data_IF_235835582347
#
_entry.id   IF_235835582347
#
_cell.length_a   1.000
_cell.length_b   1.000
_cell.length_c   1.000
_cell.angle_alpha   90.00
_cell.angle_beta   90.00
_cell.angle_gamma   90.00
#
_symmetry.space_group_name_H-M   'P 1'
#
loop_
_entity.id
_entity.type
_entity.pdbx_description
1 polymer ?
#
# COMPACT_ATOMS: atom_id res chain seq x y z
N UNK A 1 13.60 4.31 -38.17
CA UNK A 1 12.48 4.09 -36.55
C UNK A 1 12.39 5.15 -35.95
N UNK A 2 13.61 5.08 -34.92
CA UNK A 2 13.74 6.20 -33.16
C UNK A 2 13.41 7.23 -33.90
N UNK A 3 14.21 8.03 -35.41
CA UNK A 3 13.93 9.92 -35.72
C UNK A 3 12.37 10.20 -35.87
N UNK A 4 11.97 9.20 -36.30
CA UNK A 4 10.38 9.54 -36.67
C UNK A 4 9.58 9.51 -35.75
N UNK A 5 9.60 8.02 -34.46
CA UNK A 5 9.13 8.47 -33.48
C UNK A 5 8.84 10.08 -32.21
N UNK A 6 10.42 10.00 -32.44
CA UNK A 6 10.61 11.05 -31.74
C UNK A 6 10.15 12.81 -32.34
N UNK A 7 10.38 12.40 -34.08
CA UNK A 7 9.32 13.59 -34.43
C UNK A 7 8.12 13.66 -34.70
N UNK A 8 7.21 12.38 -34.19
CA UNK A 8 6.07 12.49 -34.26
C UNK A 8 5.49 13.12 -33.05
N UNK A 9 6.34 12.49 -31.43
CA UNK A 9 5.89 12.72 -30.16
C UNK A 9 6.72 13.78 -29.89
N UNK A 10 6.59 14.74 -30.36
CA UNK A 10 7.57 15.90 -29.91
C UNK A 10 8.11 16.37 -28.00
N UNK A 11 6.30 15.93 -27.63
CA UNK A 11 6.68 15.64 -25.87
C UNK A 11 5.03 14.61 -25.42
N UNK A 12 5.85 14.26 -24.19
CA UNK A 12 4.87 12.92 -23.89
C UNK A 12 4.37 13.86 -21.76
N UNK A 13 3.44 14.06 -22.23
CA UNK A 13 2.53 14.09 -21.07
C UNK A 13 2.45 12.90 -19.98
N UNK A 14 2.86 12.88 -18.87
CA UNK A 14 2.34 11.45 -18.43
C UNK A 14 1.52 12.36 -17.09
N UNK A 15 0.23 11.42 -17.38
CA UNK A 15 -0.94 11.85 -16.59
C UNK A 15 -1.33 10.80 -14.85
N UNK A 16 0.15 10.69 -14.54
CA UNK A 16 0.43 10.17 -13.19
C UNK A 16 -0.12 8.78 -12.46
N UNK A 17 0.31 8.42 -11.41
CA UNK A 17 -0.22 6.95 -11.09
C UNK A 17 0.34 5.85 -11.80
N UNK A 18 1.73 6.19 -11.98
CA UNK A 18 2.58 5.20 -12.39
C UNK A 18 3.11 3.63 -11.96
N UNK A 19 2.82 4.13 -10.69
CA UNK A 19 2.81 2.87 -9.82
C UNK A 19 1.33 2.52 -9.29
N UNK A 20 1.55 0.92 -8.78
CA UNK A 20 0.51 0.44 -8.69
C UNK A 20 -0.84 -0.50 -9.29
N UNK A 21 -0.47 0.65 -10.88
CA UNK A 21 -1.10 0.29 -12.12
C UNK A 21 -0.87 -1.14 -13.11
N UNK A 22 0.63 -1.71 -12.49
CA UNK A 22 1.04 -3.13 -13.60
C UNK A 22 1.87 -3.66 -12.92
N UNK A 23 2.39 -4.33 -13.68
CA UNK A 23 3.56 -5.28 -13.03
C UNK A 23 4.90 -4.53 -12.82
N UNK A 24 5.49 -3.88 -13.62
CA UNK A 24 6.67 -3.65 -13.69
C UNK A 24 6.84 -1.87 -14.01
N UNK A 25 6.16 -0.75 -12.82
CA UNK A 25 6.57 0.28 -12.72
C UNK A 25 7.32 1.05 -12.59
N UNK A 26 8.98 0.25 -12.18
CA UNK A 26 9.85 1.07 -12.33
C UNK A 26 10.81 0.78 -13.86
N UNK A 27 10.09 -0.01 -14.77
CA UNK A 27 10.90 0.14 -16.00
C UNK A 27 9.97 0.97 -16.97
N UNK A 28 8.79 1.42 -16.28
CA UNK A 28 8.15 2.83 -17.00
C UNK A 28 9.04 4.43 -16.63
N UNK A 29 9.64 4.34 -14.97
CA UNK A 29 10.38 5.12 -15.08
C UNK A 29 11.68 5.19 -15.71
N UNK A 30 12.29 4.19 -15.54
CA UNK A 30 13.45 3.95 -16.77
C UNK A 30 13.23 4.25 -17.76
N UNK A 31 12.43 3.93 -18.56
CA UNK A 31 11.93 4.50 -19.81
C UNK A 31 11.86 6.00 -19.93
N UNK A 32 10.88 6.40 -19.15
CA UNK A 32 10.72 8.05 -18.72
C UNK A 32 11.58 8.91 -18.65
N UNK A 33 12.58 8.76 -18.20
CA UNK A 33 14.26 9.28 -17.84
C UNK A 33 15.26 9.36 -18.59
N UNK A 34 15.26 8.25 -19.21
CA UNK A 34 15.85 8.16 -21.18
C UNK A 34 15.28 8.80 -21.98
N UNK A 35 13.52 9.13 -21.71
CA UNK A 35 13.07 10.26 -23.04
C UNK A 35 13.23 11.70 -23.23
N UNK A 36 13.14 11.57 -24.56
CA UNK A 36 13.81 12.78 -24.73
C UNK A 36 12.97 14.08 -24.83
N UNK A 37 11.80 14.01 -23.92
CA UNK A 37 10.78 15.49 -23.83
C UNK A 37 9.77 14.96 -23.44
N UNK A 38 9.56 15.15 -21.74
CA UNK A 38 8.71 14.38 -20.78
C UNK A 38 8.46 15.75 -19.56
N UNK A 39 6.94 15.53 -19.58
CA UNK A 39 6.64 15.89 -18.36
C UNK A 39 4.99 14.85 -17.19
N UNK A 40 5.65 14.99 -16.11
CA UNK A 40 4.54 14.27 -15.04
C UNK A 40 3.59 15.24 -14.31
N UNK A 41 2.60 15.25 -14.59
CA UNK A 41 1.84 15.15 -13.67
C UNK A 41 1.29 14.27 -12.29
N UNK A 42 2.08 13.95 -11.14
CA UNK A 42 1.97 13.26 -9.96
C UNK A 42 0.83 13.07 -9.53
N UNK A 43 0.17 11.83 -9.68
CA UNK A 43 -0.93 11.06 -8.75
C UNK A 43 -0.67 10.56 -7.69
N UNK A 44 -1.79 10.50 -7.03
CA UNK A 44 -1.51 10.46 -5.28
C UNK A 44 -0.85 8.98 -5.06
N UNK A 45 -0.98 7.88 -6.08
CA UNK A 45 0.10 7.22 -5.84
C UNK A 45 1.06 7.15 -5.79
N UNK A 46 1.69 7.69 -7.00
CA UNK A 46 3.22 8.56 -7.24
C UNK A 46 3.61 9.26 -5.65
N UNK A 47 2.52 10.15 -5.57
CA UNK A 47 3.00 11.04 -3.71
C UNK A 47 3.18 10.08 -2.82
N UNK A 48 2.51 8.77 -2.97
CA UNK A 48 3.12 7.95 -1.37
C UNK A 48 4.11 7.73 -1.85
N UNK A 49 4.89 6.83 -2.84
CA UNK A 49 5.83 6.15 -3.27
C UNK A 49 7.11 7.32 -2.89
N UNK A 50 6.91 8.33 -3.67
CA UNK A 50 7.83 9.39 -3.35
C UNK A 50 8.18 9.63 -1.68
N UNK A 51 7.00 9.60 -1.15
CA UNK A 51 6.82 9.85 0.68
C UNK A 51 7.51 9.41 1.02
N UNK A 52 7.40 7.56 1.01
CA UNK A 52 8.38 6.70 1.61
C UNK A 52 9.82 6.64 1.11
N UNK A 53 10.36 7.27 -0.58
CA UNK A 53 11.32 6.83 -0.44
C UNK A 53 12.24 8.29 0.28
N UNK A 54 11.20 9.29 0.36
CA UNK A 54 11.70 10.64 1.03
C UNK A 54 11.91 10.23 2.60
N UNK A 55 11.55 9.01 2.84
CA UNK A 55 11.47 8.20 4.93
C UNK A 55 10.53 8.40 5.56
N UNK A 56 9.50 8.56 4.41
CA UNK A 56 8.19 8.93 5.57
C UNK A 56 7.93 7.21 5.62
N UNK A 57 7.84 6.83 7.00
CA UNK A 57 7.63 5.36 7.55
C UNK A 57 6.12 4.96 7.00
N UNK A 58 5.30 5.87 7.22
CA UNK A 58 3.97 6.09 7.16
C UNK A 58 3.75 6.31 5.58
N UNK A 59 3.89 6.58 4.76
CA UNK A 59 3.82 6.15 3.09
C UNK A 59 4.59 4.64 3.32
N UNK A 60 5.65 4.69 3.39
CA UNK A 60 6.09 2.98 3.27
C UNK A 60 5.12 1.72 3.49
N UNK A 61 4.83 1.79 4.91
CA UNK A 61 3.52 1.45 5.44
C UNK A 61 2.42 1.43 4.57
N UNK A 62 1.90 2.79 3.83
CA UNK A 62 1.01 2.41 3.39
C UNK A 62 0.88 1.71 1.88
N UNK A 63 2.31 2.17 1.24
CA UNK A 63 2.90 0.99 0.08
C UNK A 63 2.86 -0.12 0.48
N UNK A 64 3.65 -1.00 1.18
CA UNK A 64 3.57 -2.29 1.65
C UNK A 64 1.94 -3.21 1.61
N UNK A 65 1.00 -2.09 2.31
CA UNK A 65 -0.42 -2.77 2.57
C UNK A 65 -0.75 -2.62 1.42
N UNK A 66 -0.71 -1.31 0.51
CA UNK A 66 -1.34 -1.67 -0.81
C UNK A 66 -0.65 -3.12 -1.93
N UNK A 67 0.46 -3.32 -1.86
CA UNK A 67 1.51 -3.80 -2.41
C UNK A 67 1.14 -5.22 -2.03
N UNK A 68 0.34 -5.84 -0.73
CA UNK A 68 0.11 -7.02 -0.13
C UNK A 68 -1.51 -7.10 -0.66
N UNK A 69 -2.10 -5.98 -0.69
CA UNK A 69 -3.36 -6.39 -0.65
C UNK A 69 -4.08 -6.09 -2.40
N UNK A 70 -2.48 -6.04 -3.46
CA UNK A 70 -2.98 -6.33 -4.94
C UNK A 70 -1.94 -7.31 -5.55
N UNK A 71 -0.91 -7.93 -4.66
CA UNK A 71 -0.20 -8.99 -5.13
C UNK A 71 0.76 -8.37 -5.80
N UNK A 72 1.12 -7.41 -5.66
CA UNK A 72 2.63 -6.67 -5.78
C UNK A 72 3.85 -6.67 -4.64
N UNK A 73 3.70 -7.31 -3.89
CA UNK A 73 5.13 -7.03 -3.17
C UNK A 73 6.46 -7.24 -3.93
N UNK A 74 6.11 -8.27 -4.98
CA UNK A 74 7.97 -8.29 -5.69
C UNK A 74 8.44 -7.34 -6.07
N UNK A 75 7.14 -6.16 -6.37
CA UNK A 75 8.39 -4.71 -6.90
C UNK A 75 8.89 -4.39 -5.96
N UNK A 76 8.48 -4.56 -4.65
CA UNK A 76 9.17 -4.13 -3.18
C UNK A 76 10.68 -5.03 -3.05
N UNK A 77 10.92 -6.30 -3.22
CA UNK A 77 11.53 -7.32 -2.91
C UNK A 77 12.83 -6.94 -4.38
N UNK A 78 11.56 -7.37 -5.36
CA UNK A 78 12.79 -7.45 -6.44
C UNK A 78 13.81 -6.57 -7.18
N UNK A 79 12.48 -5.18 -7.21
CA UNK A 79 12.88 -4.17 -7.74
C UNK A 79 13.64 -2.76 -7.02
N UNK A 80 13.19 -2.83 -6.02
CA UNK A 80 13.84 -2.41 -4.86
C UNK A 80 14.71 -2.60 -3.93
N UNK A 81 14.42 -3.88 -3.81
CA UNK A 81 15.68 -4.50 -3.12
C UNK A 81 15.36 -4.76 -1.25
N UNK A 82 13.99 -4.82 -0.90
CA UNK A 82 14.14 -4.42 0.15
C UNK A 82 13.17 -5.40 0.96
N UNK A 83 14.09 -5.83 2.03
CA UNK A 83 13.78 -7.20 2.83
C UNK A 83 12.41 -7.25 3.39
N UNK A 84 11.63 -8.18 2.73
CA UNK A 84 10.35 -8.57 3.87
C UNK A 84 10.12 -9.07 4.70
N UNK A 85 11.52 -10.07 4.77
CA UNK A 85 11.54 -11.14 5.64
C UNK A 85 11.37 -10.74 7.07
N UNK A 86 11.68 -9.77 7.79
CA UNK A 86 11.33 -9.04 9.03
C UNK A 86 10.14 -9.58 9.51
N UNK A 87 9.09 -8.53 8.45
CA UNK A 87 7.61 -8.33 8.40
C UNK A 87 7.03 -9.62 8.26
N UNK A 88 7.69 -10.29 7.30
CA UNK A 88 6.73 -11.91 7.33
C UNK A 88 7.04 -13.06 8.40
N UNK A 89 7.87 -12.65 9.34
CA UNK A 89 8.31 -13.75 10.72
C UNK A 89 7.13 -12.95 11.76
N UNK A 90 7.18 -11.54 11.77
CA UNK A 90 6.19 -10.67 12.77
C UNK A 90 5.00 -11.10 12.12
N UNK A 91 4.42 -11.43 10.63
CA UNK A 91 3.30 -11.59 10.36
C UNK A 91 3.19 -13.16 10.65
N UNK A 92 3.53 -14.43 10.56
CA UNK A 92 3.98 -15.27 10.67
C UNK A 92 3.45 -16.12 12.17
N UNK A 93 4.00 -14.86 13.41
CA UNK A 93 4.25 -15.05 14.76
C UNK A 93 2.52 -14.74 15.12
N UNK A 94 2.00 -13.93 14.89
CA UNK A 94 1.00 -12.92 15.45
C UNK A 94 -0.50 -13.38 14.59
N UNK A 95 -0.10 -13.70 13.33
CA UNK A 95 -1.51 -13.56 12.45
C UNK A 95 -2.10 -15.33 11.89
N UNK A 96 -3.24 -14.92 11.99
CA UNK A 96 -4.11 -16.59 10.66
C UNK A 96 -4.07 -16.24 9.67
N UNK A 97 -4.80 -16.92 9.17
CA UNK A 97 -5.70 -16.82 7.49
C UNK A 97 -6.81 -16.30 8.66
N UNK A 98 -7.07 -15.23 7.28
CA UNK A 98 -8.27 -13.90 7.54
C UNK A 98 -8.38 -13.87 5.94
N UNK A 99 -9.94 -14.28 5.70
CA UNK A 99 -10.24 -13.98 4.27
C UNK A 99 -10.59 -12.45 3.88
N UNK A 100 -11.02 -12.09 4.69
CA UNK A 100 -10.91 -10.27 4.28
C UNK A 100 -9.94 -9.91 4.01
N UNK A 101 -8.77 -10.70 4.74
CA UNK A 101 -7.40 -9.74 3.82
C UNK A 101 -6.63 -10.69 3.02
N UNK A 102 -7.35 -11.65 2.30
CA UNK A 102 -6.79 -12.25 0.98
C UNK A 102 -6.15 -11.27 0.29
N UNK A 103 -5.31 -11.16 -0.88
CA UNK A 103 -4.90 -10.46 -1.95
C UNK A 103 -6.06 -10.48 -3.38
N UNK A 104 -6.12 -9.11 -3.66
CA UNK A 104 -6.74 -8.99 -4.92
C UNK A 104 -6.22 -9.47 -6.23
N UNK A 105 -6.10 -10.89 -6.40
CA UNK A 105 -5.76 -11.59 -7.09
C UNK A 105 -6.64 -10.94 -8.71
N UNK A 106 -5.39 -11.03 -9.72
CA UNK A 106 -5.79 -10.73 -11.33
C UNK A 106 -6.39 -12.08 -11.94
N UNK A 107 -7.33 -11.95 -13.02
CA UNK A 107 -7.81 -13.29 -13.23
C UNK A 107 -6.41 -14.05 -14.14
N UNK A 108 -5.39 -13.98 -14.17
CA UNK A 108 -4.18 -14.82 -14.74
C UNK A 108 -3.36 -14.85 -13.91
N UNK A 109 -3.30 -14.86 -12.17
CA UNK A 109 -2.82 -14.95 -11.34
C UNK A 109 -2.38 -16.35 -10.91
N UNK A 110 -1.38 -16.95 -11.05
CA UNK A 110 -0.90 -18.13 -10.21
C UNK A 110 -0.07 -17.93 -9.01
N UNK A 111 -1.04 -18.00 -8.29
CA UNK A 111 -0.43 -17.61 -6.74
C UNK A 111 -0.53 -19.53 -6.28
N UNK A 112 0.25 -19.75 -5.06
CA UNK A 112 -0.54 -21.07 -4.79
C UNK A 112 -1.26 -20.62 -3.14
N UNK A 113 -1.56 -21.42 -2.85
CA UNK A 113 -2.48 -20.89 -1.22
C UNK A 113 -1.73 -20.80 -0.25
N UNK A 114 -0.39 -20.93 0.03
CA UNK A 114 0.80 -20.51 0.45
C UNK A 114 1.38 -19.47 0.77
N UNK A 115 1.41 -19.08 -0.23
CA UNK A 115 2.00 -17.85 -1.00
C UNK A 115 0.64 -16.82 -0.60
N UNK A 116 -0.83 -17.44 -1.20
CA UNK A 116 -2.10 -16.36 -0.56
C UNK A 116 -2.12 -16.60 1.05
N UNK A 117 -1.74 -17.24 1.63
CA UNK A 117 -2.49 -17.42 3.03
C UNK A 117 -0.78 -15.95 3.92
N UNK A 118 0.56 -16.33 3.33
CA UNK A 118 1.42 -15.85 3.73
C UNK A 118 1.17 -14.24 3.59
N UNK A 119 0.92 -13.63 1.94
CA UNK A 119 0.26 -12.62 1.69
C UNK A 119 -0.68 -12.01 2.45
N UNK A 120 -1.60 -13.09 3.13
CA UNK A 120 -2.84 -12.37 4.12
C UNK A 120 -2.73 -12.04 5.24
N UNK A 121 -1.15 -12.95 6.17
CA UNK A 121 -1.03 -12.34 7.23
C UNK A 121 -0.23 -11.01 7.26
N UNK A 122 0.86 -11.22 6.07
CA UNK A 122 1.63 -9.43 5.91
C UNK A 122 0.09 -9.05 5.92
N UNK A 123 -0.42 -8.73 5.40
CA UNK A 123 -1.18 -7.72 4.83
C UNK A 123 -2.67 -7.15 6.52
N UNK A 124 -2.64 -8.25 7.15
CA UNK A 124 -3.02 -8.00 8.60
C UNK A 124 -1.98 -7.21 9.46
N UNK A 125 -1.03 -7.85 9.40
CA UNK A 125 0.63 -7.26 10.21
C UNK A 125 0.57 -5.57 9.88
N UNK A 126 0.30 -5.15 8.31
CA UNK A 126 1.01 -4.35 7.80
C UNK A 126 -0.55 -2.81 8.02
N UNK A 127 -1.67 -3.56 8.08
CA UNK A 127 -2.50 -3.23 8.66
C UNK A 127 -2.53 -2.49 9.71
N UNK A 128 -1.77 -3.41 10.98
CA UNK A 128 -1.59 -2.55 12.29
C UNK A 128 -0.87 -1.74 12.56
N UNK A 129 0.64 -1.79 11.61
CA UNK A 129 1.50 -0.77 11.53
C UNK A 129 1.18 0.93 11.38
N UNK A 130 0.49 0.60 9.94
CA UNK A 130 0.22 1.34 9.00
C UNK A 130 -0.93 2.37 10.24
N UNK A 131 -2.07 1.47 10.95
CA UNK A 131 -2.85 2.15 11.40
C UNK A 131 -2.12 2.78 12.90
N UNK A 132 -1.07 2.25 13.29
CA UNK A 132 -0.61 2.89 14.74
C UNK A 132 0.37 4.09 14.08
N UNK A 133 1.18 4.20 13.12
CA UNK A 133 1.86 5.08 12.47
C UNK A 133 0.82 6.43 11.92
N UNK A 134 -0.23 6.15 11.46
CA UNK A 134 -0.69 7.06 10.90
C UNK A 134 -1.94 8.28 12.40
N UNK A 135 -1.79 7.42 13.80
CA UNK A 135 -2.52 7.88 14.67
C UNK A 135 -2.01 9.20 15.01
N UNK A 136 -0.77 9.66 15.11
CA UNK A 136 0.26 10.28 15.65
C UNK A 136 0.13 11.75 14.95
N UNK A 137 -0.03 11.34 13.22
CA UNK A 137 0.12 12.16 12.86
C UNK A 137 -0.82 13.47 12.47
N UNK A 138 -2.02 12.39 12.17
CA UNK A 138 -3.73 12.76 12.47
C UNK A 138 -3.37 13.98 13.82
N UNK A 139 -3.45 13.39 14.80
CA UNK A 139 -3.62 14.25 15.97
C UNK A 139 -2.51 15.43 16.36
N UNK A 140 -1.45 15.42 15.15
CA UNK A 140 -0.71 16.70 15.18
C UNK A 140 -1.22 17.49 14.04
N UNK A 141 -1.88 17.17 13.45
CA UNK A 141 -2.83 18.11 12.32
C UNK A 141 -4.22 18.00 12.41
N UNK A 142 -4.86 18.27 13.05
CA UNK A 142 -6.37 18.23 13.24
C UNK A 142 -6.84 19.09 12.55
N UNK A 143 -6.37 20.39 11.70
CA UNK A 143 -6.54 20.82 10.78
C UNK A 143 -6.86 20.08 9.20
N UNK A 144 -6.99 19.10 9.16
CA UNK A 144 -6.91 17.92 8.39
C UNK A 144 -8.36 17.13 8.55
N UNK A 145 -9.01 17.63 9.37
CA UNK A 145 -10.36 17.00 9.49
C UNK A 145 -10.27 15.08 9.63
N UNK A 146 -9.51 14.76 9.76
CA UNK A 146 -8.99 13.56 9.73
C UNK A 146 -9.28 12.76 10.87
N UNK A 147 -9.58 13.25 12.01
CA UNK A 147 -9.94 12.09 13.10
C UNK A 147 -10.83 11.28 13.64
N UNK A 148 -11.99 10.63 12.01
CA UNK A 148 -12.62 9.42 11.78
C UNK A 148 -11.56 8.65 11.56
N UNK A 149 -10.02 8.97 11.02
CA UNK A 149 -9.45 7.89 10.68
C UNK A 149 -8.43 7.35 11.73
N UNK A 150 -8.99 7.86 12.90
CA UNK A 150 -8.75 7.30 14.40
C UNK A 150 -8.77 6.03 14.54
N UNK A 151 -8.79 4.99 13.66
CA UNK A 151 -9.58 3.66 13.68
C UNK A 151 -9.53 3.08 14.95
N UNK A 152 -8.35 2.66 15.30
CA UNK A 152 -8.10 1.69 16.56
C UNK A 152 -8.53 2.78 18.08
N UNK A 153 -8.75 3.98 18.21
CA UNK A 153 -8.89 4.33 19.15
C UNK A 153 -11.12 4.59 19.25
N UNK A 154 -11.74 4.08 18.18
CA UNK A 154 -12.94 4.69 18.09
C UNK A 154 -13.71 3.09 18.06
N UNK A 155 -12.96 2.08 18.26
CA UNK A 155 -13.08 0.19 18.39
C UNK A 155 -13.35 0.18 19.80
N UNK A 156 -14.70 -0.53 20.34
CA UNK A 156 -15.37 -0.86 21.70
C UNK A 156 -14.75 -2.45 21.15
N UNK A 157 -13.44 -2.85 21.77
CA UNK A 157 -12.78 -4.02 21.97
C UNK A 157 -13.71 -5.18 23.01
N UNK A 158 -14.59 -4.58 23.94
CA UNK A 158 -15.08 -5.27 25.07
C UNK A 158 -16.32 -6.54 24.05
N UNK A 159 -17.03 -4.86 23.30
CA UNK A 159 -17.95 -5.04 22.48
C UNK A 159 -18.01 -5.55 21.71
N UNK A 160 -16.87 -5.49 20.24
CA UNK A 160 -16.73 -5.74 19.11
C UNK A 160 -16.88 -5.12 18.32
N UNK A 161 -16.93 -3.46 18.32
CA UNK A 161 -18.16 -2.41 18.09
C UNK A 161 -16.99 -1.43 17.44
N UNK A 162 -17.44 -0.52 16.63
CA UNK A 162 -16.40 0.62 15.97
C UNK A 162 -17.73 1.70 15.99
N UNK A 163 -17.33 2.84 16.29
CA UNK A 163 -18.30 3.53 15.95
C UNK A 163 -17.77 4.85 15.42
N UNK A 164 -17.81 5.14 14.06
CA UNK A 164 -17.23 5.96 12.74
C UNK A 164 -18.70 6.79 12.27
N UNK A 165 -18.38 8.39 11.82
CA UNK A 165 -19.46 8.95 11.59
C UNK A 165 -20.89 8.80 12.07
N UNK A 166 -20.41 8.37 13.64
CA UNK A 166 -21.84 9.10 14.47
C UNK A 166 -22.76 7.58 14.18
N UNK A 167 -21.83 6.53 13.44
CA UNK A 167 -22.69 5.13 13.61
C UNK A 167 -21.59 4.51 13.86
N UNK A 168 -22.78 3.43 14.93
CA UNK A 168 -21.94 2.11 15.53
C UNK A 168 -22.03 0.91 14.70
N UNK A 169 -21.29 0.06 14.63
CA UNK A 169 -21.25 -1.11 13.53
C UNK A 169 -20.53 -2.31 14.52
N UNK A 170 -21.21 -3.41 14.45
CA UNK A 170 -20.15 -4.52 14.96
C UNK A 170 -19.33 -5.09 13.70
N UNK A 171 -17.94 -5.05 14.37
CA UNK A 171 -17.05 -5.58 13.92
C UNK A 171 -16.87 -6.96 13.14
N UNK A 172 -16.38 -7.62 11.94
CA UNK A 172 -16.00 -8.43 11.70
C UNK A 172 -14.78 -8.93 11.22
N UNK A 173 -14.28 -10.21 10.97
CA UNK A 173 -12.76 -10.46 10.83
C UNK A 173 -11.69 -9.42 11.07
N UNK A 174 -11.13 -9.51 12.36
CA UNK A 174 -10.69 -8.50 13.00
C UNK A 174 -9.50 -8.94 12.83
N UNK A 175 -8.11 -8.40 13.14
CA UNK A 175 -7.09 -8.82 13.29
C UNK A 175 -6.00 -7.61 14.72
N UNK A 176 -6.37 -7.13 15.30
CA UNK A 176 -6.17 -6.51 16.73
C UNK A 176 -5.32 -7.54 17.18
N UNK A 177 -4.32 -8.17 16.96
CA UNK A 177 -3.51 -9.25 18.25
C UNK A 177 -2.21 -8.44 18.18
N UNK A 178 -2.05 -7.35 17.71
CA UNK A 178 -0.77 -6.32 17.74
C UNK A 178 -1.79 -4.95 18.12
N UNK A 179 -2.41 -4.69 18.79
CA UNK A 179 -2.73 -3.33 19.09
C UNK A 179 -1.67 -2.58 20.31
N UNK A 180 -1.75 -3.88 21.07
CA UNK A 180 -1.16 -3.10 22.39
C UNK A 180 0.44 -2.35 22.31
#
# INVERSE_FOLDING_TARGET
SYTIQRLVVEHLHVVGDIYDRGPEPEKIVETLINYHSVDIQWGNHDAIWIGAYAGSRVCLAIILRICARYDNLNIVEDAYGINLRPLLNLAEKYYGDNPAFRPKLRSDSNISEQEQLQITKIHQAIAMIQFKLEMPIIKRRPSFEMEERLVLEKIDYNNNEITVYGKTYPLKDTCFQTVD
#
